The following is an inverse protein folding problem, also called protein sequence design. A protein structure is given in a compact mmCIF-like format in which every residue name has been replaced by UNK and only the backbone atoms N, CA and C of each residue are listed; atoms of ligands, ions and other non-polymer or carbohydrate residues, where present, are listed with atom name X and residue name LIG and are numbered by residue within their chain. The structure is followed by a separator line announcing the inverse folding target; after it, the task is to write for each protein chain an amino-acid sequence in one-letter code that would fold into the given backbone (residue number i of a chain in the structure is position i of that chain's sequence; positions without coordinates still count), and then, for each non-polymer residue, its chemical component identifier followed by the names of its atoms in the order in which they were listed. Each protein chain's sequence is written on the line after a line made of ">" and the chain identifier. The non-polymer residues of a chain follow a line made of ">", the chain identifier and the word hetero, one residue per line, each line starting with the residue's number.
data_IF_540517031077
#
_entry.id   IF_540517031077
#
_cell.length_a   1.000
_cell.length_b   1.000
_cell.length_c   1.000
_cell.angle_alpha   90.00
_cell.angle_beta   90.00
_cell.angle_gamma   90.00
#
_symmetry.space_group_name_H-M   'P 1'
#
loop_
_entity.id
_entity.type
_entity.pdbx_description
1 polymer ?
#
# COMPACT_ATOMS: atom_id res chain seq x y z
N UNK A 1 47.09 23.45 -35.30
CA UNK A 1 46.26 22.05 -34.44
C UNK A 1 46.04 22.52 -33.29
N UNK A 2 44.93 22.57 -32.91
CA UNK A 2 44.30 22.69 -31.36
C UNK A 2 43.45 22.88 -31.16
N UNK A 3 41.83 22.36 -31.15
CA UNK A 3 40.36 22.72 -30.62
C UNK A 3 40.32 21.37 -30.00
N UNK A 4 40.63 21.14 -28.91
CA UNK A 4 40.32 20.05 -28.48
C UNK A 4 39.17 20.15 -28.31
N UNK A 5 38.16 19.33 -28.64
CA UNK A 5 36.70 19.59 -28.59
C UNK A 5 36.19 18.77 -26.82
N UNK A 6 36.28 19.62 -26.11
CA UNK A 6 35.36 19.72 -24.74
C UNK A 6 33.99 19.15 -25.38
N UNK A 7 34.58 17.63 -23.82
CA UNK A 7 33.62 16.19 -24.00
C UNK A 7 32.40 17.29 -23.10
N UNK A 8 31.51 17.30 -23.96
CA UNK A 8 30.38 17.86 -23.28
C UNK A 8 30.09 17.18 -22.48
N UNK A 9 29.85 17.49 -21.13
CA UNK A 9 29.64 16.90 -19.99
C UNK A 9 27.92 16.80 -19.88
N UNK A 10 27.55 14.89 -20.49
CA UNK A 10 25.97 14.88 -20.03
C UNK A 10 26.02 15.39 -18.55
N UNK A 11 24.86 16.38 -18.78
CA UNK A 11 24.36 16.85 -17.09
C UNK A 11 23.58 15.37 -16.61
N UNK A 12 23.97 15.33 -15.83
CA UNK A 12 23.57 13.57 -15.01
C UNK A 12 22.24 13.52 -15.70
N UNK A 13 21.50 12.41 -16.01
CA UNK A 13 20.16 11.88 -16.23
C UNK A 13 20.06 12.30 -14.79
N UNK A 14 19.58 12.95 -14.21
CA UNK A 14 18.98 13.31 -12.67
C UNK A 14 17.83 12.11 -12.84
N UNK A 15 18.08 10.83 -12.55
CA UNK A 15 16.79 9.61 -12.54
C UNK A 15 16.66 10.32 -10.84
N UNK A 16 15.22 10.64 -11.59
CA UNK A 16 14.14 10.67 -10.34
C UNK A 16 14.73 10.30 -9.01
N UNK A 17 15.37 10.98 -8.25
CA UNK A 17 15.55 11.10 -6.92
C UNK A 17 14.59 10.41 -6.28
N UNK A 18 14.48 9.42 -5.88
CA UNK A 18 13.57 8.34 -5.46
C UNK A 18 12.71 9.18 -4.32
N UNK A 19 11.41 9.67 -4.79
CA UNK A 19 10.51 10.57 -3.91
C UNK A 19 10.36 9.34 -2.46
N UNK A 20 11.20 9.11 -1.88
CA UNK A 20 10.81 8.69 -0.67
C UNK A 20 9.56 9.14 -0.07
N UNK A 21 8.21 8.17 -0.61
CA UNK A 21 7.01 8.37 -0.20
C UNK A 21 7.08 8.30 1.04
N UNK A 22 7.58 9.73 1.92
CA UNK A 22 6.78 9.91 3.23
C UNK A 22 5.32 9.59 2.92
N UNK A 23 5.15 8.08 3.33
CA UNK A 23 3.99 6.94 3.22
C UNK A 23 2.97 7.63 4.09
N UNK A 24 2.13 8.68 3.92
CA UNK A 24 1.02 9.43 4.80
C UNK A 24 -0.02 8.37 4.28
N UNK A 25 0.44 7.35 3.81
CA UNK A 25 -0.67 6.11 3.72
C UNK A 25 -1.71 6.05 4.61
N UNK A 26 -2.31 6.21 4.62
CA UNK A 26 -3.58 5.92 5.82
C UNK A 26 -3.46 4.62 6.14
N UNK A 27 -3.02 4.31 7.68
CA UNK A 27 -3.10 3.28 8.19
C UNK A 27 -4.39 2.43 8.44
N UNK A 28 -4.35 0.91 7.43
CA UNK A 28 -5.35 -0.11 7.45
C UNK A 28 -5.61 -0.64 8.45
N UNK A 29 -6.58 -0.95 9.25
CA UNK A 29 -6.56 -2.29 10.23
C UNK A 29 -8.27 -3.14 9.81
N UNK A 30 -7.92 -4.33 10.28
CA UNK A 30 -8.94 -5.30 10.37
C UNK A 30 -9.65 -6.40 11.04
N UNK A 31 -10.70 -6.79 11.19
CA UNK A 31 -11.02 -7.42 11.85
C UNK A 31 -11.50 -8.88 11.47
N UNK A 32 -11.37 -10.18 12.27
CA UNK A 32 -11.93 -11.07 11.04
C UNK A 32 -13.06 -11.38 11.88
N UNK A 33 -14.15 -12.42 11.69
CA UNK A 33 -15.27 -12.58 12.27
C UNK A 33 -15.70 -14.48 11.65
N UNK A 34 -15.61 -14.65 12.90
CA UNK A 34 -15.82 -16.62 12.75
C UNK A 34 -16.93 -16.82 12.55
N UNK A 35 -17.51 -17.41 11.16
CA UNK A 35 -18.77 -17.95 11.03
C UNK A 35 -19.17 -19.62 11.33
N UNK A 36 -19.92 -20.32 12.44
CA UNK A 36 -19.79 -21.33 12.69
C UNK A 36 -20.65 -22.09 10.93
N UNK A 37 -21.08 -21.43 10.15
CA UNK A 37 -22.01 -22.22 9.56
C UNK A 37 -22.40 -21.63 7.85
N UNK A 38 -21.32 -20.25 7.75
CA UNK A 38 -21.40 -19.67 6.80
C UNK A 38 -19.32 -19.43 7.05
N UNK A 39 -19.28 -18.80 5.60
CA UNK A 39 -17.80 -18.36 5.66
C UNK A 39 -17.35 -17.51 6.51
N UNK A 40 -15.61 -17.50 7.88
CA UNK A 40 -15.39 -16.59 7.67
C UNK A 40 -15.39 -14.96 6.66
N UNK A 41 -15.46 -14.22 7.82
CA UNK A 41 -15.77 -13.00 6.70
C UNK A 41 -14.31 -11.77 7.59
N UNK A 42 -13.60 -11.10 6.79
CA UNK A 42 -12.65 -10.28 7.36
C UNK A 42 -12.98 -8.63 6.90
N UNK A 43 -13.60 -8.16 7.57
CA UNK A 43 -13.75 -6.31 7.23
C UNK A 43 -12.00 -5.97 7.23
N UNK A 44 -12.03 -4.98 5.97
CA UNK A 44 -10.65 -4.23 6.34
C UNK A 44 -10.93 -2.62 6.01
N UNK A 45 -10.48 -1.78 7.21
CA UNK A 45 -10.69 -0.53 7.30
C UNK A 45 -9.75 0.62 7.76
N UNK A 46 -9.97 1.83 6.81
CA UNK A 46 -8.95 2.90 7.65
C UNK A 46 -8.81 2.55 9.45
N UNK A 47 -7.75 3.17 9.68
CA UNK A 47 -7.40 2.98 11.42
C UNK A 47 -7.91 4.57 11.71
N UNK A 48 -8.04 6.06 11.12
CA UNK A 48 -8.01 7.04 11.42
C UNK A 48 -9.71 7.34 10.78
N UNK A 49 -10.64 6.27 10.39
CA UNK A 49 -12.15 6.74 9.78
C UNK A 49 -12.78 6.92 10.85
N UNK A 50 -13.41 7.73 11.20
CA UNK A 50 -14.70 8.07 12.30
C UNK A 50 -15.67 6.92 12.10
N UNK A 51 -16.57 7.27 13.24
CA UNK A 51 -17.65 5.54 13.21
C UNK A 51 -18.73 5.82 11.66
N UNK A 52 -19.09 6.91 11.71
CA UNK A 52 -19.55 7.94 10.14
C UNK A 52 -18.96 7.28 9.25
N UNK A 53 -17.80 7.26 8.86
CA UNK A 53 -17.38 6.64 7.71
C UNK A 53 -16.64 4.82 7.30
N UNK A 54 -16.97 4.43 9.10
CA UNK A 54 -16.46 2.99 8.85
C UNK A 54 -18.22 2.55 8.35
N UNK A 55 -18.99 2.57 8.67
CA UNK A 55 -20.33 2.63 7.60
C UNK A 55 -20.31 2.19 6.43
N UNK A 56 -19.10 3.15 5.71
CA UNK A 56 -19.14 3.34 4.35
C UNK A 56 -18.19 2.89 3.71
N UNK A 57 -17.25 2.66 4.30
CA UNK A 57 -15.27 3.21 4.05
C UNK A 57 -14.64 1.96 3.85
N UNK A 58 -15.23 0.84 3.92
CA UNK A 58 -14.30 -0.23 4.38
C UNK A 58 -14.58 -1.61 2.62
N UNK A 59 -13.62 -2.37 2.82
CA UNK A 59 -13.64 -3.69 2.02
C UNK A 59 -13.84 -4.81 2.97
N UNK A 60 -14.94 -5.78 2.22
CA UNK A 60 -14.83 -7.33 2.94
C UNK A 60 -14.06 -8.13 1.76
N UNK A 61 -13.47 -9.41 2.57
CA UNK A 61 -13.47 -10.77 2.11
C UNK A 61 -14.02 -11.50 2.56
N UNK A 62 -13.97 -12.85 1.81
CA UNK A 62 -14.98 -13.76 2.64
C UNK A 62 -14.38 -14.94 2.39
N UNK A 63 -14.16 -15.96 3.29
CA UNK A 63 -13.43 -17.51 3.40
C UNK A 63 -12.13 -17.29 2.61
N UNK A 64 -12.22 -18.18 1.87
CA UNK A 64 -10.55 -17.96 1.34
C UNK A 64 -9.90 -16.98 0.77
N UNK A 65 -10.80 -16.22 0.21
CA UNK A 65 -10.17 -14.58 -0.43
C UNK A 65 -9.19 -13.31 0.52
N UNK A 66 -9.31 -13.96 2.02
CA UNK A 66 -8.14 -13.59 2.83
C UNK A 66 -7.49 -14.71 3.78
N UNK A 67 -6.43 -14.66 4.34
CA UNK A 67 -5.08 -15.48 4.69
C UNK A 67 -4.17 -15.05 5.85
N UNK A 68 -3.97 -15.26 6.87
CA UNK A 68 -3.20 -15.36 7.72
C UNK A 68 -1.99 -14.75 7.76
N UNK A 69 -1.64 -13.70 7.98
CA UNK A 69 -0.37 -13.26 7.41
C UNK A 69 0.85 -14.51 7.76
N UNK A 70 0.96 -14.84 9.24
CA UNK A 70 2.12 -15.99 9.57
C UNK A 70 2.02 -17.39 8.78
N UNK A 71 0.68 -17.65 7.96
CA UNK A 71 0.55 -18.42 7.12
C UNK A 71 1.25 -18.54 5.85
N UNK A 72 1.72 -17.53 5.55
CA UNK A 72 2.12 -16.58 4.09
C UNK A 72 3.58 -16.14 4.40
N UNK A 73 4.40 -16.96 4.02
CA UNK A 73 5.72 -17.48 3.95
C UNK A 73 6.92 -17.19 3.02
#
# INVERSE_FOLDING_TARGET
>A
MSDEANPRSEPADELPTTVSRESNEPGFEHVVVENDDEPDECAIFPREATEVELMTTWISASGDAFTDLASVR
#
